data_IF_356701175777
#
_entry.id   IF_356701175777
#
_cell.length_a   1.000
_cell.length_b   1.000
_cell.length_c   1.000
_cell.angle_alpha   90.00
_cell.angle_beta   90.00
_cell.angle_gamma   90.00
#
_symmetry.space_group_name_H-M   'P 1'
#
loop_
_entity.id
_entity.type
_entity.pdbx_description
1 polymer ?
#
# COMPACT_ATOMS: atom_id res chain seq x y z
N UNK A 1 -3.54 -8.27 -5.01
CA UNK A 1 -2.69 -6.78 -5.57
C UNK A 1 -2.78 -6.71 -7.05
N UNK A 2 -2.28 -7.86 -7.87
CA UNK A 2 -3.07 -8.29 -9.25
C UNK A 2 -4.02 -7.68 -9.91
N UNK A 3 -4.43 -7.98 -9.55
CA UNK A 3 -6.25 -7.35 -10.04
C UNK A 3 -7.13 -6.19 -9.59
N UNK A 4 -5.91 -5.32 -8.93
CA UNK A 4 -6.82 -3.74 -8.82
C UNK A 4 -5.98 -2.82 -8.79
N UNK A 5 -4.00 -3.03 -8.42
CA UNK A 5 -2.70 -2.03 -8.82
C UNK A 5 -2.76 -2.27 -10.05
N UNK A 6 -2.45 -3.33 -10.49
CA UNK A 6 -2.23 -3.12 -11.78
C UNK A 6 -2.54 -2.47 -13.09
N UNK A 7 -3.86 -2.67 -13.49
CA UNK A 7 -4.69 -1.56 -14.40
C UNK A 7 -4.72 -0.11 -13.81
N UNK A 8 -4.08 0.68 -12.72
CA UNK A 8 -4.53 1.16 -12.02
C UNK A 8 -2.77 2.02 -12.75
N UNK A 9 -1.85 1.87 -13.08
CA UNK A 9 -0.17 2.00 -13.22
C UNK A 9 0.20 2.40 -14.27
N UNK A 10 0.71 3.21 -14.96
CA UNK A 10 1.42 3.80 -15.74
C UNK A 10 2.46 3.43 -16.24
N UNK A 11 3.35 3.13 -17.22
CA UNK A 11 4.65 3.59 -17.17
C UNK A 11 5.41 4.75 -16.98
N UNK A 12 6.26 4.39 -16.18
CA UNK A 12 7.30 5.97 -14.91
C UNK A 12 6.39 5.89 -13.75
N UNK A 13 5.19 5.51 -13.63
CA UNK A 13 4.68 5.53 -11.73
C UNK A 13 5.85 4.24 -11.05
N UNK A 14 5.57 5.00 -9.45
CA UNK A 14 6.56 4.71 -8.99
C UNK A 14 6.08 3.95 -7.54
N UNK A 15 5.78 2.62 -7.51
CA UNK A 15 5.19 1.96 -6.45
C UNK A 15 5.90 1.84 -5.03
N UNK A 16 5.61 2.73 -4.24
CA UNK A 16 6.59 2.38 -2.55
C UNK A 16 5.67 1.32 -2.10
N UNK A 17 6.58 0.26 -1.60
CA UNK A 17 5.91 -0.68 -0.84
C UNK A 17 6.49 -0.66 0.52
N UNK A 18 6.08 -1.06 1.82
CA UNK A 18 6.73 -1.28 3.24
C UNK A 18 7.42 -2.70 3.10
N UNK A 19 8.83 -2.64 3.41
CA UNK A 19 9.90 -3.56 3.14
C UNK A 19 9.87 -4.69 4.38
N UNK A 20 8.41 -5.42 4.66
CA UNK A 20 7.94 -6.45 5.31
C UNK A 20 8.03 -7.58 4.99
N UNK A 21 9.23 -8.87 5.51
CA UNK A 21 9.17 -9.84 4.47
C UNK A 21 8.56 -10.81 4.29
N UNK A 22 7.29 -10.29 4.94
CA UNK A 22 6.08 -11.21 4.43
C UNK A 22 5.77 -10.46 3.55
N UNK A 23 5.43 -9.35 2.58
CA UNK A 23 5.22 -8.75 1.49
C UNK A 23 6.25 -8.69 0.14
N UNK A 24 7.22 -9.05 -0.07
CA UNK A 24 8.04 -9.42 -0.80
C UNK A 24 8.12 -10.56 -1.53
N UNK A 25 7.17 -10.66 -2.32
CA UNK A 25 6.47 -11.30 -3.36
C UNK A 25 7.07 -11.54 -4.74
N UNK A 26 8.30 -11.66 -5.42
CA UNK A 26 8.59 -12.00 -6.87
C UNK A 26 7.62 -11.59 -7.35
N UNK A 27 6.48 -12.22 -7.57
CA UNK A 27 5.38 -12.23 -8.50
C UNK A 27 4.82 -10.49 -8.47
N UNK A 28 4.92 -9.91 -7.41
CA UNK A 28 4.33 -8.38 -7.46
C UNK A 28 5.42 -7.09 -7.96
N UNK A 29 6.69 -7.47 -8.22
CA UNK A 29 7.81 -6.83 -8.64
C UNK A 29 7.72 -7.19 -10.06
N UNK A 30 7.72 -8.37 -10.17
CA UNK A 30 6.66 -8.66 -12.18
C UNK A 30 6.24 -7.96 -12.25
N UNK A 31 4.84 -7.80 -11.60
CA UNK A 31 4.01 -7.54 -12.22
C UNK A 31 3.51 -5.81 -12.75
N UNK A 32 4.12 -5.44 -11.65
CA UNK A 32 4.50 -3.91 -11.82
C UNK A 32 5.39 -3.17 -12.51
N UNK A 33 6.76 -3.92 -13.08
CA UNK A 33 7.72 -3.83 -14.27
C UNK A 33 6.98 -3.90 -15.11
N UNK A 34 6.14 -5.20 -15.37
CA UNK A 34 5.66 -5.41 -16.73
C UNK A 34 4.72 -4.31 -16.85
N UNK A 35 4.59 -3.41 -16.53
CA UNK A 35 3.31 -2.16 -16.66
C UNK A 35 4.61 -1.07 -16.86
N UNK A 36 5.70 -0.96 -16.98
CA UNK A 36 6.80 0.29 -17.21
C UNK A 36 7.02 0.59 -15.99
N UNK A 37 6.41 0.21 -14.60
CA UNK A 37 6.41 1.29 -13.25
C UNK A 37 7.61 0.73 -12.45
N UNK A 38 8.31 1.29 -11.51
CA UNK A 38 8.88 1.61 -10.51
C UNK A 38 8.64 0.64 -9.47
N UNK A 39 9.58 -0.48 -8.72
CA UNK A 39 9.00 -0.36 -7.30
C UNK A 39 10.03 -0.51 -6.62
N UNK A 40 10.17 0.72 -5.47
CA UNK A 40 10.72 0.94 -4.18
C UNK A 40 10.23 0.40 -2.61
N UNK A 41 11.23 0.18 -2.36
CA UNK A 41 10.91 -0.06 -0.93
C UNK A 41 11.12 0.70 -0.01
N UNK A 42 10.75 1.09 1.45
CA UNK A 42 11.19 1.56 2.29
C UNK A 42 12.12 0.96 2.93
N UNK A 43 12.57 1.51 3.81
CA UNK A 43 13.66 1.55 4.75
C UNK A 43 13.59 0.83 5.74
N UNK A 44 13.91 -0.20 6.39
CA UNK A 44 13.12 -0.91 7.13
C UNK A 44 13.14 -0.21 8.74
N UNK A 45 11.78 -0.61 9.27
CA UNK A 45 11.07 0.00 9.91
C UNK A 45 11.57 1.83 10.17
N UNK A 46 10.87 2.39 8.65
CA UNK A 46 10.37 3.60 8.41
C UNK A 46 9.07 3.86 8.41
N UNK A 47 8.34 3.90 9.80
CA UNK A 47 6.93 4.36 10.09
C UNK A 47 6.61 5.67 8.99
N UNK A 48 7.68 6.90 9.62
CA UNK A 48 7.60 8.14 9.03
C UNK A 48 7.88 8.23 7.52
N UNK A 49 7.95 7.59 6.98
CA UNK A 49 8.15 7.59 5.42
C UNK A 49 7.16 6.46 4.43
N UNK A 50 5.68 5.74 5.42
CA UNK A 50 5.14 5.32 4.61
C UNK A 50 3.92 6.56 4.85
N UNK A 51 3.66 6.83 3.20
CA UNK A 51 2.87 7.97 2.79
C UNK A 51 1.27 7.52 3.14
N UNK A 52 0.88 6.26 3.19
CA UNK A 52 -0.40 5.86 3.93
C UNK A 52 -0.98 6.09 5.28
N UNK A 53 0.28 6.03 6.34
CA UNK A 53 0.00 6.46 7.48
C UNK A 53 -1.16 7.54 8.29
N UNK A 54 -1.08 8.56 7.20
CA UNK A 54 -1.07 9.91 7.73
C UNK A 54 -3.11 9.62 7.07
N UNK A 55 -3.10 9.15 5.98
CA UNK A 55 -4.89 8.82 5.49
C UNK A 55 -5.19 7.30 6.37
N UNK A 56 -4.20 6.72 6.91
CA UNK A 56 -5.11 5.70 7.69
C UNK A 56 -5.47 5.87 9.16
N UNK A 57 -4.55 6.96 9.48
CA UNK A 57 -4.76 8.04 10.97
C UNK A 57 -6.13 8.46 11.03
N UNK A 58 -6.46 9.22 10.03
CA UNK A 58 -7.71 10.01 9.65
C UNK A 58 -8.77 8.77 9.66
N UNK A 59 -8.44 7.71 8.47
CA UNK A 59 -9.29 6.95 9.01
C UNK A 59 -9.70 6.27 10.13
N UNK A 60 -8.93 5.75 10.95
CA UNK A 60 -8.90 5.10 12.10
C UNK A 60 -9.52 6.16 13.39
N UNK A 61 -9.89 7.52 13.20
CA UNK A 61 -10.44 8.60 14.01
C UNK A 61 -11.63 8.82 13.51
N UNK A 62 -12.30 8.69 12.44
CA UNK A 62 -13.50 8.96 11.79
C UNK A 62 -14.27 7.13 12.66
N UNK A 63 -13.52 6.29 11.85
CA UNK A 63 -14.18 4.81 12.41
C UNK A 63 -14.53 4.80 14.33
N UNK A 64 -13.65 5.20 15.28
CA UNK A 64 -13.48 5.71 15.87
C UNK A 64 -14.27 6.51 16.37
N UNK A 65 -14.87 7.64 16.11
CA UNK A 65 -15.75 8.55 16.46
C UNK A 65 -17.38 8.21 16.05
N UNK A 66 -17.29 7.11 14.77
CA UNK A 66 -18.75 6.27 14.44
C UNK A 66 -18.90 5.08 15.47
N UNK A 67 -17.38 4.54 16.89
CA UNK A 67 -17.78 3.71 17.14
C UNK A 67 -17.80 2.18 16.84
N UNK A 68 -17.59 2.65 15.32
CA UNK A 68 -17.83 1.49 14.55
C UNK A 68 -17.08 -0.15 15.05
N UNK A 69 -17.12 -0.92 15.11
CA UNK A 69 -16.56 -2.03 16.56
C UNK A 69 -16.42 -3.50 15.53
N UNK A 70 -17.15 -3.29 14.13
CA UNK A 70 -17.65 -4.77 13.67
C UNK A 70 -16.99 -4.63 12.28
N UNK A 71 -16.89 -5.64 11.54
CA UNK A 71 -16.66 -5.48 9.90
C UNK A 71 -17.51 -5.42 9.13
N UNK A 72 -18.60 -5.58 9.41
CA UNK A 72 -20.14 -4.89 8.46
C UNK A 72 -20.55 -3.70 9.43
N UNK A 73 -20.13 -2.95 9.76
CA UNK A 73 -20.23 -1.31 10.01
C UNK A 73 -18.98 -0.61 9.24
N UNK A 74 -17.89 -1.32 8.89
CA UNK A 74 -17.20 -0.64 7.92
C UNK A 74 -17.32 -0.57 6.27
#
# INVERSE_FOLDING_TARGET
>A
MANVLAPELRPGDVVVMDNLSSQKRARVGAMIEAVGAELRYLPLYSPDFNPIENAFTKLKALLGRASERTVNGL
#
